data_IF_909598126309
#
_entry.id   IF_909598126309
#
_cell.length_a   1.000
_cell.length_b   1.000
_cell.length_c   1.000
_cell.angle_alpha   90.00
_cell.angle_beta   90.00
_cell.angle_gamma   90.00
#
_symmetry.space_group_name_H-M   'P 1'
#
loop_
_entity.id
_entity.type
_entity.pdbx_description
1 polymer ?
#
# COMPACT_ATOMS: atom_id res chain seq x y z
N UNK A 1 -10.61 15.25 7.43
CA UNK A 1 -9.80 14.32 7.32
C UNK A 1 -9.68 13.59 6.67
N UNK A 2 -11.03 12.66 5.95
CA UNK A 2 -10.62 12.23 4.95
C UNK A 2 -9.98 12.17 3.52
N UNK A 3 -10.66 13.39 3.17
CA UNK A 3 -9.18 13.54 1.98
C UNK A 3 -7.95 13.26 2.25
N UNK A 4 -7.41 13.92 3.33
CA UNK A 4 -5.82 13.78 3.46
C UNK A 4 -5.80 11.96 4.14
N UNK A 5 -6.64 11.45 4.24
CA UNK A 5 -6.47 9.58 4.53
C UNK A 5 -6.43 9.01 3.63
N UNK A 6 -7.23 9.49 2.59
CA UNK A 6 -7.51 9.03 1.20
C UNK A 6 -6.28 9.29 0.34
N UNK A 7 -5.68 10.50 0.63
CA UNK A 7 -4.08 10.94 -0.08
C UNK A 7 -3.46 9.77 0.55
N UNK A 8 -2.99 9.66 1.44
CA UNK A 8 -2.10 8.67 2.00
C UNK A 8 -2.13 7.05 1.80
N UNK A 9 -3.53 7.03 1.71
CA UNK A 9 -4.26 5.50 1.42
C UNK A 9 -3.31 5.09 -0.31
N UNK A 10 -4.09 6.01 -1.26
CA UNK A 10 -3.80 6.41 -2.38
C UNK A 10 -1.96 6.25 -2.65
N UNK A 11 -1.16 7.29 -1.85
CA UNK A 11 0.64 7.32 -1.61
C UNK A 11 0.64 5.99 -1.45
N UNK A 12 0.52 5.30 -0.36
CA UNK A 12 1.01 4.04 -0.04
C UNK A 12 0.68 3.04 -0.72
N UNK A 13 -0.62 2.96 -1.18
CA UNK A 13 -1.22 1.76 -2.56
C UNK A 13 -0.06 2.03 -3.37
N UNK A 14 -0.25 2.94 -4.28
CA UNK A 14 0.76 3.37 -5.49
C UNK A 14 2.00 3.15 -5.16
N UNK A 15 3.00 3.34 -4.33
CA UNK A 15 4.36 3.50 -3.99
C UNK A 15 4.55 2.14 -3.63
N UNK A 16 4.03 1.10 -2.75
CA UNK A 16 4.22 -0.41 -2.70
C UNK A 16 3.47 -1.13 -3.76
N UNK A 17 2.52 -0.36 -4.58
CA UNK A 17 2.32 -1.38 -6.23
C UNK A 17 3.95 -1.72 -6.94
N UNK A 18 4.25 -0.18 -7.50
CA UNK A 18 5.06 0.04 -8.40
C UNK A 18 6.36 -0.28 -7.43
N UNK A 19 6.79 -0.55 -6.30
CA UNK A 19 7.84 -1.27 -5.68
C UNK A 19 8.07 -2.69 -5.49
N UNK A 20 6.82 -3.17 -5.76
CA UNK A 20 6.47 -4.70 -5.43
C UNK A 20 6.42 -4.85 -7.15
N UNK A 21 6.14 -4.36 -7.84
CA UNK A 21 6.06 -4.87 -9.06
C UNK A 21 8.09 -4.40 -10.09
N UNK A 22 8.39 -3.50 -9.49
CA UNK A 22 10.28 -3.66 -9.41
C UNK A 22 10.86 -4.47 -8.92
N UNK A 23 11.17 -5.10 -8.03
CA UNK A 23 11.11 -5.94 -6.93
C UNK A 23 11.33 -7.35 -8.16
N UNK A 24 9.79 -7.96 -7.97
CA UNK A 24 9.34 -8.51 -8.49
C UNK A 24 9.96 -9.43 -9.86
N UNK A 25 10.23 -7.99 -10.92
CA UNK A 25 10.40 -8.23 -12.37
C UNK A 25 11.79 -8.11 -12.66
N UNK A 26 12.45 -7.36 -11.54
CA UNK A 26 14.35 -6.90 -12.03
C UNK A 26 15.36 -7.82 -10.92
N UNK A 27 14.65 -8.41 -9.80
CA UNK A 27 15.60 -8.43 -8.61
C UNK A 27 15.56 -10.07 -8.61
N UNK A 28 16.51 -11.46 -8.58
CA UNK A 28 16.53 -12.19 -8.64
C UNK A 28 15.89 -12.46 -7.31
N UNK A 29 14.84 -13.55 -7.23
CA UNK A 29 14.30 -14.04 -6.02
C UNK A 29 15.25 -14.79 -5.10
N UNK A 30 14.44 -14.99 -4.07
CA UNK A 30 15.46 -15.23 -2.80
C UNK A 30 16.95 -14.29 -2.39
N UNK A 31 17.16 -13.22 -3.13
CA UNK A 31 18.22 -12.47 -3.00
C UNK A 31 18.12 -11.80 -1.77
N UNK A 32 18.99 -11.00 -0.84
CA UNK A 32 18.61 -9.96 -0.04
C UNK A 32 17.63 -8.75 -0.41
N UNK A 33 18.17 -8.53 -1.07
CA UNK A 33 17.39 -7.28 -1.77
C UNK A 33 16.03 -7.25 -2.25
N UNK A 34 15.42 -8.33 -3.00
CA UNK A 34 14.35 -9.31 -3.13
C UNK A 34 13.60 -9.08 -2.10
N UNK A 35 14.05 -9.53 -1.24
CA UNK A 35 13.21 -10.27 0.16
C UNK A 35 13.19 -8.92 1.52
N UNK A 36 13.96 -7.89 1.24
CA UNK A 36 14.09 -6.71 1.26
C UNK A 36 12.73 -5.93 0.72
N UNK A 37 12.59 -5.80 -0.25
CA UNK A 37 11.79 -5.13 -1.55
C UNK A 37 10.58 -5.71 -1.44
N UNK A 38 10.24 -6.89 -0.97
CA UNK A 38 8.91 -7.84 -1.08
C UNK A 38 8.37 -6.95 0.30
N UNK A 39 9.30 -7.21 1.63
CA UNK A 39 8.72 -6.86 2.61
C UNK A 39 8.32 -5.39 3.30
N UNK A 40 8.94 -4.80 2.41
CA UNK A 40 8.75 -3.07 2.63
C UNK A 40 7.69 -2.40 1.72
N UNK A 41 7.44 -3.10 0.42
CA UNK A 41 6.57 -2.66 -0.61
C UNK A 41 5.11 -3.27 -0.84
N UNK A 42 5.86 -4.57 -0.24
CA UNK A 42 4.27 -4.92 0.32
C UNK A 42 3.63 -4.76 1.37
N UNK A 43 4.34 -4.16 2.68
CA UNK A 43 3.97 -3.25 3.98
C UNK A 43 3.30 -2.33 3.39
N UNK A 44 3.78 -1.71 2.33
CA UNK A 44 2.89 -0.06 1.94
C UNK A 44 1.96 -0.63 1.29
N UNK A 45 1.96 -1.29 0.55
CA UNK A 45 1.00 -1.78 -0.09
C UNK A 45 -0.62 -2.48 0.92
N UNK A 46 -0.25 -3.28 1.45
CA UNK A 46 -0.88 -3.72 2.88
C UNK A 46 -1.49 -2.30 3.29
N UNK A 47 -0.92 -1.26 4.29
CA UNK A 47 -1.37 -0.46 4.86
C UNK A 47 -1.98 0.40 4.08
N UNK A 48 -1.70 0.95 2.61
CA UNK A 48 -2.57 1.91 1.42
C UNK A 48 -3.87 1.23 1.76
N UNK A 49 -3.90 -0.35 1.70
CA UNK A 49 -5.07 -1.08 0.69
C UNK A 49 -6.27 -0.76 2.54
N UNK A 50 -5.88 -1.26 3.56
CA UNK A 50 -6.39 -1.01 4.61
C UNK A 50 -6.25 0.29 5.55
N UNK A 51 -6.12 1.52 4.89
CA UNK A 51 -6.35 2.86 4.94
C UNK A 51 -8.01 3.06 3.81
N UNK A 52 -7.30 2.50 2.96
CA UNK A 52 -8.91 3.02 1.62
C UNK A 52 -9.72 1.82 2.45
N UNK A 53 -9.77 0.98 2.93
CA UNK A 53 -10.51 -0.19 3.39
C UNK A 53 -11.24 0.17 4.33
N UNK A 54 -10.91 0.80 5.65
CA UNK A 54 -11.29 1.56 6.58
C UNK A 54 -12.64 2.87 5.90
N UNK A 55 -11.79 3.71 5.21
CA UNK A 55 -12.33 4.49 4.57
C UNK A 55 -13.86 4.25 4.17
N UNK A 56 -13.72 3.00 3.42
CA UNK A 56 -14.90 2.69 2.31
C UNK A 56 -16.00 2.34 3.31
N UNK A 57 -15.58 1.58 4.46
CA UNK A 57 -16.41 1.27 5.51
C UNK A 57 -17.17 2.27 6.55
N UNK A 58 -16.04 2.92 7.28
CA UNK A 58 -16.45 3.56 8.38
C UNK A 58 -17.17 5.15 8.09
N UNK A 59 -16.44 5.66 6.43
CA UNK A 59 -16.55 7.01 6.84
C UNK A 59 -18.37 7.18 6.08
N UNK A 60 -18.76 5.85 5.55
CA UNK A 60 -20.04 5.96 4.71
C UNK A 60 -21.35 5.95 5.73
N UNK A 61 -20.89 5.54 7.37
CA UNK A 61 -21.46 5.41 8.83
C UNK A 61 -21.81 6.99 9.23
N UNK A 62 -20.29 8.19 9.15
CA UNK A 62 -20.83 9.27 9.70
C UNK A 62 -21.82 10.44 8.77
N UNK A 63 -21.88 10.05 7.66
CA UNK A 63 -22.41 10.97 6.49
C UNK A 63 -24.08 10.53 6.82
N UNK A 64 -24.74 10.05 7.95
CA UNK A 64 -26.26 9.93 8.30
C UNK A 64 -26.44 10.95 9.84
#
# INVERSE_FOLDING_TARGET
>A
MFLLFMLFGLVFLISGGIGLFYTNANLAAWSTLWVFGNLTFGTFALFGVLILFFLAFFNAEIDR
#
